data_IF_775914087548
#
_entry.id   IF_775914087548
#
_cell.length_a   1.000
_cell.length_b   1.000
_cell.length_c   1.000
_cell.angle_alpha   90.00
_cell.angle_beta   90.00
_cell.angle_gamma   90.00
#
_symmetry.space_group_name_H-M   'P 1'
#
loop_
_entity.id
_entity.type
_entity.pdbx_description
1 polymer ?
#
# COMPACT_ATOMS: atom_id res chain seq x y z
N UNK A 1 -30.37 -12.60 -20.95
CA UNK A 1 -29.72 -13.36 -19.94
C UNK A 1 -30.75 -11.88 -18.84
N UNK A 2 -31.01 -12.38 -17.52
CA UNK A 2 -31.90 -11.56 -16.96
C UNK A 2 -30.95 -10.72 -16.03
N UNK A 3 -31.12 -9.02 -16.52
CA UNK A 3 -30.55 -8.10 -15.70
C UNK A 3 -31.35 -7.98 -14.69
N UNK A 4 -32.72 -8.00 -14.17
CA UNK A 4 -32.63 -8.64 -12.72
C UNK A 4 -32.00 -9.23 -11.58
N UNK A 5 -31.07 -10.40 -12.29
CA UNK A 5 -30.60 -10.57 -11.24
C UNK A 5 -29.07 -10.69 -10.79
N UNK A 6 -28.48 -8.94 -11.86
CA UNK A 6 -27.31 -8.79 -11.59
C UNK A 6 -27.49 -7.81 -10.46
N UNK A 7 -28.53 -6.94 -10.77
CA UNK A 7 -29.29 -5.21 -9.84
C UNK A 7 -29.59 -6.62 -8.50
N UNK A 8 -30.35 -7.67 -8.05
CA UNK A 8 -30.34 -8.21 -7.23
C UNK A 8 -28.95 -8.90 -5.98
N UNK A 9 -28.26 -9.30 -7.18
CA UNK A 9 -27.02 -9.05 -6.41
C UNK A 9 -26.18 -8.03 -6.26
N UNK A 10 -26.31 -6.88 -6.79
CA UNK A 10 -25.74 -6.04 -6.37
C UNK A 10 -26.02 -5.13 -5.12
N UNK A 11 -27.88 -5.41 -4.63
CA UNK A 11 -28.72 -4.77 -3.93
C UNK A 11 -28.25 -5.97 -2.76
N UNK A 12 -27.83 -7.08 -2.87
CA UNK A 12 -27.22 -8.02 -1.60
C UNK A 12 -26.42 -7.79 -1.53
N UNK A 13 -24.97 -7.33 -1.95
CA UNK A 13 -23.93 -6.81 -2.07
C UNK A 13 -23.78 -5.63 -1.17
N UNK A 14 -24.83 -4.63 -1.13
CA UNK A 14 -24.97 -3.62 -0.25
C UNK A 14 -25.13 -4.23 0.80
N UNK A 15 -26.75 -4.81 1.37
CA UNK A 15 -26.79 -4.80 2.24
C UNK A 15 -26.09 -5.99 3.18
N UNK A 16 -25.44 -6.68 2.84
CA UNK A 16 -24.01 -7.04 3.53
C UNK A 16 -23.09 -6.42 4.13
N UNK A 17 -22.87 -5.73 2.99
CA UNK A 17 -22.14 -4.29 3.66
C UNK A 17 -22.29 -3.43 4.61
N UNK A 18 -23.73 -3.04 4.90
CA UNK A 18 -24.24 -2.13 5.54
C UNK A 18 -24.87 -2.99 6.98
N UNK A 19 -24.98 -4.49 7.08
CA UNK A 19 -25.18 -5.77 8.02
C UNK A 19 -23.46 -5.90 8.75
N UNK A 20 -22.58 -5.91 7.75
CA UNK A 20 -21.26 -5.86 8.41
C UNK A 20 -20.92 -5.00 9.12
N UNK A 21 -21.39 -3.49 8.80
CA UNK A 21 -21.30 -2.33 9.58
C UNK A 21 -22.02 -2.36 10.69
N UNK A 22 -23.44 -2.53 10.66
CA UNK A 22 -24.24 -2.84 11.99
C UNK A 22 -24.05 -3.34 12.94
N UNK A 23 -23.52 -4.68 12.22
CA UNK A 23 -22.74 -5.35 13.76
C UNK A 23 -21.08 -5.25 14.29
N UNK A 24 -20.49 -4.63 13.40
CA UNK A 24 -19.43 -4.08 14.04
C UNK A 24 -19.54 -2.52 14.83
N UNK A 25 -20.65 -1.97 14.66
CA UNK A 25 -20.58 -0.77 15.27
C UNK A 25 -21.93 -1.19 16.55
N UNK A 26 -21.71 -2.33 16.93
CA UNK A 26 -22.65 -2.93 17.75
C UNK A 26 -21.41 -3.02 18.99
N UNK A 27 -20.02 -3.59 18.30
CA UNK A 27 -18.83 -3.32 19.07
C UNK A 27 -18.49 -2.45 19.73
N UNK A 28 -18.14 -2.12 21.28
CA UNK A 28 -17.73 -0.84 21.65
C UNK A 28 -16.62 0.05 21.10
N UNK A 29 -16.81 1.27 20.83
CA UNK A 29 -15.34 1.82 20.69
C UNK A 29 -14.72 1.52 18.86
N UNK A 30 -15.45 0.27 18.00
CA UNK A 30 -15.10 0.05 16.93
C UNK A 30 -15.63 0.58 15.67
N UNK A 31 -17.05 1.10 15.59
CA UNK A 31 -17.76 1.87 14.76
C UNK A 31 -17.79 0.90 13.12
N UNK A 32 -17.84 1.36 12.44
CA UNK A 32 -18.04 0.54 10.74
C UNK A 32 -17.47 0.30 10.22
N UNK A 33 -16.91 -0.65 9.98
CA UNK A 33 -15.71 -1.14 9.08
C UNK A 33 -15.44 -0.19 7.80
N UNK A 34 -16.68 -0.51 7.19
CA UNK A 34 -16.58 0.10 5.96
C UNK A 34 -17.25 1.78 5.79
N UNK A 35 -16.49 2.96 6.15
CA UNK A 35 -16.97 3.98 6.59
C UNK A 35 -17.61 5.03 6.08
N UNK A 36 -18.28 6.15 6.39
CA UNK A 36 -19.05 6.48 5.39
C UNK A 36 -18.29 6.90 4.39
N UNK A 37 -19.46 6.61 3.17
CA UNK A 37 -18.98 7.20 1.96
C UNK A 37 -20.20 7.95 1.13
N UNK A 38 -19.57 8.27 0.42
CA UNK A 38 -20.40 9.66 -0.20
C UNK A 38 -20.59 8.96 -1.89
N UNK A 39 -20.20 7.81 -1.82
CA UNK A 39 -20.38 7.19 -3.13
C UNK A 39 -22.03 7.02 -3.59
N UNK A 40 -22.32 7.07 -4.97
CA UNK A 40 -23.72 6.41 -5.29
C UNK A 40 -23.58 4.92 -5.77
N UNK A 41 -24.83 4.37 -5.87
CA UNK A 41 -24.87 3.13 -6.32
C UNK A 41 -24.26 3.10 -7.39
N UNK A 42 -23.38 2.43 -8.10
CA UNK A 42 -23.02 2.05 -9.77
C UNK A 42 -24.40 1.98 -10.23
N UNK A 43 -24.79 2.60 -11.22
CA UNK A 43 -25.59 2.15 -12.21
C UNK A 43 -24.97 0.98 -13.25
N UNK A 44 -25.56 -0.13 -13.52
CA UNK A 44 -24.96 -1.71 -14.26
C UNK A 44 -24.79 -1.12 -15.69
N UNK A 45 -25.73 -0.11 -16.12
CA UNK A 45 -25.93 -0.20 -17.71
C UNK A 45 -25.08 1.01 -17.98
N UNK A 46 -24.80 1.15 -19.37
CA UNK A 46 -24.04 0.33 -20.03
C UNK A 46 -22.99 -1.01 -19.26
N UNK A 47 -23.10 -2.29 -19.64
CA UNK A 47 -22.11 -3.42 -19.01
C UNK A 47 -20.64 -2.77 -18.86
N UNK A 48 -19.93 -1.91 -19.66
CA UNK A 48 -18.70 -1.76 -19.71
C UNK A 48 -18.30 -0.85 -18.33
N UNK A 49 -19.62 0.55 -18.34
CA UNK A 49 -19.30 1.35 -17.88
C UNK A 49 -19.84 1.00 -16.32
N UNK A 50 -20.78 0.38 -15.92
CA UNK A 50 -20.95 -0.47 -14.51
C UNK A 50 -19.96 -1.48 -14.27
N UNK A 51 -19.02 -1.95 -14.91
CA UNK A 51 -18.04 -2.47 -14.99
C UNK A 51 -17.14 -1.88 -14.05
N UNK A 52 -16.52 -0.87 -14.79
CA UNK A 52 -15.99 0.31 -14.09
C UNK A 52 -16.22 0.86 -12.76
N UNK A 53 -17.60 1.25 -13.19
CA UNK A 53 -18.18 1.51 -11.84
C UNK A 53 -18.52 0.68 -10.78
N UNK A 54 -18.80 -0.51 -11.15
CA UNK A 54 -18.31 -1.36 -9.79
C UNK A 54 -17.62 -1.47 -9.23
N UNK A 55 -15.58 -1.65 -9.97
CA UNK A 55 -14.82 -1.77 -10.05
C UNK A 55 -13.98 -0.46 -8.94
N UNK A 56 -14.98 0.56 -9.38
CA UNK A 56 -14.16 1.80 -8.59
C UNK A 56 -14.87 1.95 -7.26
N UNK A 57 -16.42 1.06 -6.82
CA UNK A 57 -17.24 1.09 -5.51
C UNK A 57 -16.47 0.06 -4.88
N UNK A 58 -15.62 -1.13 -5.46
CA UNK A 58 -15.15 -2.20 -4.53
C UNK A 58 -14.03 -1.41 -4.22
N UNK A 59 -13.14 -0.78 -4.87
CA UNK A 59 -11.64 -0.52 -4.26
C UNK A 59 -11.73 0.86 -3.37
N UNK A 60 -12.69 1.25 -3.31
CA UNK A 60 -13.10 2.72 -2.33
C UNK A 60 -13.52 1.43 -0.81
N UNK A 61 -14.49 0.58 -0.81
CA UNK A 61 -14.68 0.35 0.71
C UNK A 61 -13.55 -0.96 0.65
N UNK A 62 -12.92 -1.21 -0.34
CA UNK A 62 -11.92 -2.59 0.27
C UNK A 62 -11.04 -1.76 0.51
N UNK A 63 -10.09 -0.33 0.47
CA UNK A 63 -8.61 0.03 0.12
C UNK A 63 -8.68 1.39 0.82
N UNK A 64 -9.70 1.83 0.81
CA UNK A 64 -9.75 3.45 1.32
C UNK A 64 -10.60 3.55 2.80
N UNK A 65 -11.93 3.15 2.46
CA UNK A 65 -12.86 2.95 3.69
C UNK A 65 -12.19 1.72 4.95
N UNK A 66 -12.39 0.82 4.12
CA UNK A 66 -12.34 -0.69 4.77
C UNK A 66 -11.59 -1.43 5.39
N UNK A 67 -9.74 -0.72 4.65
CA UNK A 67 -8.73 -1.28 4.51
C UNK A 67 -8.79 -1.56 5.82
N UNK A 68 -8.68 -1.11 6.75
CA UNK A 68 -8.48 -1.55 8.49
C UNK A 68 -9.19 -3.02 8.64
N UNK A 69 -10.35 -2.96 8.68
CA UNK A 69 -11.91 -3.50 8.94
C UNK A 69 -10.78 -4.88 8.36
N UNK A 70 -11.27 -4.82 7.04
CA UNK A 70 -10.96 -5.49 6.48
C UNK A 70 -9.89 -6.41 6.32
N UNK A 71 -8.29 -5.73 6.49
CA UNK A 71 -7.28 -6.41 7.12
C UNK A 71 -7.18 -7.36 8.10
N UNK A 72 -8.15 -6.71 9.34
CA UNK A 72 -8.13 -7.29 10.55
C UNK A 72 -9.38 -8.55 10.77
N UNK A 73 -10.62 -8.40 9.44
CA UNK A 73 -11.36 -9.78 9.53
C UNK A 73 -10.48 -11.25 9.04
N UNK A 74 -9.47 -10.47 7.72
CA UNK A 74 -8.51 -11.30 7.02
C UNK A 74 -7.73 -12.19 7.96
N UNK A 75 -7.59 -11.70 8.79
CA UNK A 75 -6.59 -11.62 9.93
C UNK A 75 -7.40 -13.16 10.73
N UNK A 76 -8.75 -12.78 10.68
CA UNK A 76 -8.98 -13.73 11.47
C UNK A 76 -9.66 -15.42 10.84
N UNK A 77 -9.62 -14.83 9.54
CA UNK A 77 -10.61 -15.83 8.68
C UNK A 77 -10.25 -17.39 8.84
N UNK A 78 -9.00 -17.71 9.32
CA UNK A 78 -8.58 -19.09 9.42
C UNK A 78 -8.96 -19.82 10.38
N UNK A 79 -9.30 -19.09 11.56
CA UNK A 79 -10.05 -18.87 13.39
C UNK A 79 -11.55 -19.48 12.75
N UNK A 80 -11.70 -18.44 12.05
CA UNK A 80 -13.40 -19.03 11.16
C UNK A 80 -13.36 -20.07 10.36
N UNK A 81 -12.66 -20.71 10.14
CA UNK A 81 -12.90 -22.09 9.34
C UNK A 81 -12.81 -21.26 7.50
N UNK A 82 -12.42 -20.17 7.50
CA UNK A 82 -12.84 -19.34 6.18
C UNK A 82 -11.47 -19.48 5.12
N UNK A 83 -11.82 -19.60 3.94
CA UNK A 83 -10.46 -19.17 2.81
C UNK A 83 -10.20 -18.17 2.64
N UNK A 84 -8.78 -17.56 3.51
CA UNK A 84 -8.20 -16.05 3.16
C UNK A 84 -7.68 -15.92 1.65
N UNK A 85 -7.06 -16.97 1.07
CA UNK A 85 -6.80 -16.50 -0.10
C UNK A 85 -7.83 -16.43 -1.10
N UNK A 86 -9.17 -16.49 -1.10
CA UNK A 86 -10.02 -16.12 -1.64
C UNK A 86 -10.47 -14.52 -1.82
N UNK A 87 -10.53 -14.25 -0.28
CA UNK A 87 -10.28 -12.96 0.19
C UNK A 87 -9.13 -12.10 -0.91
N UNK A 88 -7.78 -12.40 -0.30
CA UNK A 88 -7.56 -11.72 -1.06
C UNK A 88 -7.53 -11.79 -2.51
N UNK A 89 -7.30 -12.49 -3.01
CA UNK A 89 -7.11 -13.02 -4.73
C UNK A 89 -8.37 -12.10 -5.23
N UNK A 90 -9.64 -11.66 -5.00
CA UNK A 90 -10.93 -10.99 -5.06
C UNK A 90 -9.76 -9.43 -4.88
N UNK A 91 -9.46 -8.83 -3.37
CA UNK A 91 -9.04 -8.00 -3.35
C UNK A 91 -7.68 -7.23 -4.27
N UNK A 92 -6.46 -8.00 -4.77
CA UNK A 92 -5.50 -7.74 -5.62
C UNK A 92 -6.14 -8.02 -6.40
N UNK A 93 -6.98 -8.76 -7.19
CA UNK A 93 -7.84 -8.22 -8.88
C UNK A 93 -8.54 -7.02 -8.87
N UNK A 94 -9.42 -6.11 -8.05
CA UNK A 94 -10.01 -4.97 -7.83
C UNK A 94 -9.23 -4.11 -7.65
N UNK A 95 -8.22 -4.41 -7.08
CA UNK A 95 -6.87 -3.15 -7.08
C UNK A 95 -6.17 -3.17 -8.59
N UNK A 96 -6.20 -3.92 -9.45
CA UNK A 96 -5.34 -4.53 -10.92
C UNK A 96 -6.45 -3.64 -11.56
N UNK A 97 -7.62 -4.40 -11.52
CA UNK A 97 -9.08 -3.47 -12.65
C UNK A 97 -8.83 -2.63 -12.54
N UNK A 98 -8.95 -1.59 -10.72
CA UNK A 98 -8.71 -0.56 -11.30
C UNK A 98 -8.33 0.46 -11.37
N UNK A 99 -6.89 0.05 -11.56
CA UNK A 99 -5.48 0.46 -12.22
C UNK A 99 -5.68 0.51 -13.80
N UNK A 100 -5.93 -1.10 -13.70
CA UNK A 100 -6.46 -1.03 -15.67
C UNK A 100 -7.07 -0.14 -16.39
N UNK A 101 -8.38 0.14 -16.09
CA UNK A 101 -9.74 0.93 -15.96
C UNK A 101 -9.28 1.98 -15.56
N UNK A 102 -8.56 3.18 -15.35
CA UNK A 102 -8.52 4.27 -14.57
C UNK A 102 -6.97 4.86 -14.76
N UNK A 103 -6.31 4.18 -14.91
CA UNK A 103 -4.63 5.08 -15.00
C UNK A 103 -4.59 4.66 -16.50
N UNK A 104 -3.59 6.03 -16.76
CA UNK A 104 -2.60 5.30 -18.22
C UNK A 104 -1.16 4.39 -17.53
N UNK A 105 -1.29 2.95 -18.20
CA UNK A 105 -0.46 2.19 -18.00
C UNK A 105 0.92 2.19 -19.35
N UNK A 106 2.53 2.50 -18.42
CA UNK A 106 3.63 2.76 -19.08
C UNK A 106 4.02 1.00 -19.58
N UNK A 107 4.01 0.72 -20.96
CA UNK A 107 4.49 -0.29 -21.46
C UNK A 107 5.96 -0.79 -21.63
N UNK A 108 6.48 0.34 -20.80
CA UNK A 108 8.16 -0.18 -20.49
C UNK A 108 8.47 0.01 -19.20
N UNK A 109 7.24 0.05 -18.57
CA UNK A 109 7.14 -0.41 -16.80
C UNK A 109 6.89 -1.78 -16.43
N UNK A 110 8.04 -2.78 -16.00
CA UNK A 110 7.61 -4.03 -15.22
C UNK A 110 6.62 -3.92 -14.70
N UNK A 111 5.96 -2.86 -13.54
CA UNK A 111 4.71 -3.03 -12.76
C UNK A 111 3.51 -3.03 -13.52
N UNK A 112 3.18 -2.08 -14.32
CA UNK A 112 2.32 -1.79 -15.32
C UNK A 112 1.81 -2.74 -16.32
N UNK A 113 3.14 -3.57 -16.90
CA UNK A 113 2.80 -4.71 -17.45
C UNK A 113 2.62 -5.67 -17.15
N UNK A 114 2.70 -6.05 -15.98
CA UNK A 114 2.49 -7.39 -14.76
C UNK A 114 1.03 -7.31 -14.80
N UNK A 115 0.54 -5.43 -14.20
CA UNK A 115 -1.37 -5.27 -14.43
C UNK A 115 -1.76 -5.77 -15.22
N UNK A 116 -1.30 -5.52 -16.75
CA UNK A 116 -2.32 -5.38 -17.98
C UNK A 116 -2.21 -7.01 -17.99
N UNK A 117 -1.26 -7.60 -18.00
CA UNK A 117 -0.76 -9.25 -18.14
C UNK A 117 -2.12 -10.01 -17.60
N UNK A 118 -2.07 -9.65 -16.06
CA UNK A 118 -3.14 -9.90 -15.16
C UNK A 118 -4.18 -10.04 -15.27
N UNK A 119 -4.76 -8.75 -15.66
CA UNK A 119 -6.62 -8.55 -16.34
C UNK A 119 -6.80 -9.01 -16.93
N UNK A 120 -5.69 -8.73 -18.84
CA UNK A 120 -6.08 -9.22 -20.00
C UNK A 120 -5.93 -11.25 -19.88
N UNK A 121 -5.52 -11.97 -18.91
CA UNK A 121 -5.17 -13.45 -18.67
C UNK A 121 -6.81 -13.35 -17.94
N UNK A 122 -7.16 -12.34 -17.19
CA UNK A 122 -8.36 -12.71 -16.40
C UNK A 122 -9.59 -12.45 -17.44
N UNK A 123 -9.31 -11.52 -18.39
CA UNK A 123 -10.53 -11.63 -19.21
C UNK A 123 -10.65 -12.88 -19.85
N UNK A 124 -9.19 -13.18 -20.35
CA UNK A 124 -9.44 -14.58 -21.40
C UNK A 124 -10.10 -15.68 -20.45
N UNK A 125 -9.62 -15.93 -19.43
CA UNK A 125 -10.53 -16.63 -18.81
C UNK A 125 -11.67 -16.46 -18.51
N UNK A 126 -12.39 -15.50 -18.42
CA UNK A 126 -13.83 -15.70 -17.76
C UNK A 126 -14.95 -15.17 -19.07
N UNK A 127 -14.17 -14.64 -20.14
CA UNK A 127 -14.88 -14.05 -21.13
C UNK A 127 -14.35 -14.55 -22.65
N UNK A 128 -13.49 -15.12 -22.48
CA UNK A 128 -13.21 -15.82 -23.81
C UNK A 128 -11.85 -14.92 -24.70
N UNK A 129 -11.82 -13.80 -24.16
CA UNK A 129 -10.98 -12.28 -24.87
C UNK A 129 -10.16 -11.80 -23.74
N UNK A 130 -8.79 -11.74 -24.77
CA UNK A 130 -7.79 -10.55 -23.52
C UNK A 130 -8.33 -9.59 -23.62
N UNK A 131 -9.22 -8.78 -24.73
CA UNK A 131 -10.03 -7.48 -25.07
C UNK A 131 -11.29 -7.87 -24.88
N UNK A 132 -11.86 -7.21 -23.71
CA UNK A 132 -13.41 -7.18 -24.08
C UNK A 132 -14.21 -6.05 -24.96
N UNK A 133 -15.06 -6.03 -26.06
CA UNK A 133 -14.82 -5.47 -27.12
C UNK A 133 -16.70 -4.94 -27.16
N UNK A 134 -17.64 -5.93 -26.83
CA UNK A 134 -18.86 -6.07 -26.70
C UNK A 134 -19.48 -6.20 -25.69
N UNK A 135 -20.80 -6.26 -25.89
CA UNK A 135 -21.98 -5.46 -24.24
C UNK A 135 -21.93 -7.36 -23.30
N UNK A 136 -21.32 -8.33 -24.63
CA UNK A 136 -21.70 -9.83 -23.99
C UNK A 136 -20.18 -9.92 -22.95
N UNK A 137 -19.41 -9.63 -23.86
CA UNK A 137 -17.87 -9.73 -22.83
C UNK A 137 -18.24 -8.80 -21.82
N UNK A 138 -18.96 -7.97 -21.35
CA UNK A 138 -19.16 -6.40 -20.49
C UNK A 138 -19.85 -7.53 -19.42
N UNK A 139 -21.25 -7.49 -19.70
CA UNK A 139 -22.14 -8.36 -19.15
C UNK A 139 -21.56 -9.03 -18.64
N UNK A 140 -21.11 -10.21 -18.77
CA UNK A 140 -20.52 -11.26 -18.28
C UNK A 140 -19.29 -10.95 -16.80
N UNK A 141 -18.24 -10.28 -17.49
CA UNK A 141 -17.64 -9.23 -16.76
C UNK A 141 -18.36 -8.97 -15.87
N UNK A 142 -19.18 -8.18 -15.83
CA UNK A 142 -19.77 -7.58 -14.57
C UNK A 142 -20.64 -8.46 -13.80
N UNK A 143 -20.57 -9.35 -13.99
CA UNK A 143 -21.72 -10.19 -13.48
C UNK A 143 -20.96 -10.92 -11.97
N UNK A 144 -20.20 -11.58 -13.05
CA UNK A 144 -18.83 -12.34 -12.20
C UNK A 144 -18.22 -11.29 -10.76
N UNK A 145 -18.05 -10.38 -11.51
CA UNK A 145 -17.08 -9.27 -10.52
C UNK A 145 -18.20 -8.81 -9.24
N UNK A 146 -19.53 -8.79 -9.89
CA UNK A 146 -20.49 -8.53 -8.33
C UNK A 146 -20.69 -10.00 -7.28
N UNK A 147 -20.76 -10.94 -8.50
CA UNK A 147 -21.03 -12.55 -7.45
C UNK A 147 -19.68 -12.95 -7.05
N UNK A 148 -18.58 -12.34 -7.17
CA UNK A 148 -17.53 -12.37 -6.37
C UNK A 148 -17.40 -11.28 -5.17
N UNK A 149 -17.90 -10.53 -5.18
CA UNK A 149 -17.57 -9.29 -4.39
C UNK A 149 -18.82 -9.92 -3.41
N UNK A 150 -20.29 -10.55 -3.99
CA UNK A 150 -21.29 -11.16 -3.25
C UNK A 150 -20.37 -11.82 -1.78
N UNK A 151 -19.93 -12.71 -2.52
CA UNK A 151 -19.00 -13.94 -1.56
C UNK A 151 -17.52 -13.40 -0.92
N UNK A 152 -17.35 -12.39 -0.99
CA UNK A 152 -16.14 -11.49 -0.31
C UNK A 152 -16.97 -10.73 1.45
N UNK A 153 -17.91 -10.39 0.86
CA UNK A 153 -18.51 -9.85 1.86
C UNK A 153 -19.80 -10.82 2.85
N UNK A 154 -20.08 -11.88 1.96
CA UNK A 154 -20.73 -13.08 2.99
C UNK A 154 -19.54 -13.65 3.97
N UNK A 155 -18.10 -13.84 2.95
CA UNK A 155 -17.34 -14.21 3.94
C UNK A 155 -16.80 -13.65 5.16
N UNK A 156 -16.81 -11.94 4.82
CA UNK A 156 -16.83 -10.99 5.96
C UNK A 156 -17.66 -11.32 7.38
N UNK A 157 -18.88 -11.18 6.38
CA UNK A 157 -20.05 -11.25 7.75
C UNK A 157 -20.11 -12.73 8.43
N UNK A 158 -19.42 -13.82 7.73
CA UNK A 158 -19.38 -14.87 8.87
C UNK A 158 -18.39 -14.67 9.75
N UNK A 159 -17.42 -14.20 9.33
CA UNK A 159 -15.85 -13.72 10.19
C UNK A 159 -16.20 -12.98 11.40
N UNK A 160 -16.95 -11.76 11.14
CA UNK A 160 -17.66 -10.88 11.94
C UNK A 160 -18.34 -11.80 12.87
N UNK A 161 -19.64 -12.35 12.21
CA UNK A 161 -20.30 -13.06 13.35
C UNK A 161 -19.39 -14.35 14.03
N UNK A 162 -18.51 -14.93 13.53
CA UNK A 162 -18.07 -15.84 14.31
C UNK A 162 -16.91 -15.39 15.64
N UNK A 163 -16.54 -14.10 15.36
CA UNK A 163 -15.85 -12.94 16.51
C UNK A 163 -16.94 -12.36 17.21
N UNK A 164 -18.18 -12.28 17.07
CA UNK A 164 -19.57 -12.00 18.37
C UNK A 164 -19.78 -13.24 18.92
N UNK A 165 -19.58 -14.26 18.63
CA UNK A 165 -19.97 -15.53 19.07
C UNK A 165 -18.64 -16.38 19.87
N UNK A 166 -17.35 -15.54 19.91
CA UNK A 166 -16.00 -16.41 20.25
C UNK A 166 -15.67 -16.21 21.77
N UNK A 167 -15.32 -17.76 22.34
CA UNK A 167 -15.00 -16.84 23.91
C UNK A 167 -13.67 -16.43 23.82
N UNK A 168 -13.15 -15.62 22.87
CA UNK A 168 -12.09 -14.74 23.19
C UNK A 168 -12.27 -13.41 22.41
N UNK A 169 -13.60 -13.00 22.47
CA UNK A 169 -14.48 -11.82 22.18
C UNK A 169 -13.46 -10.69 22.31
N UNK A 170 -13.80 -10.71 23.99
CA UNK A 170 -13.14 -9.07 24.81
C UNK A 170 -11.16 -8.96 24.30
N UNK A 171 -10.73 -10.52 24.07
CA UNK A 171 -9.40 -10.03 23.57
C UNK A 171 -9.14 -9.78 22.21
N UNK A 172 -10.29 -10.20 21.56
CA UNK A 172 -10.05 -9.51 19.90
C UNK A 172 -10.78 -8.57 19.61
N UNK A 173 -11.43 -7.86 19.98
CA UNK A 173 -11.77 -6.24 20.99
C UNK A 173 -10.91 -5.68 20.80
N UNK A 174 -10.37 -5.77 22.23
CA UNK A 174 -8.92 -4.82 22.54
C UNK A 174 -8.02 -4.92 21.87
N UNK A 175 -7.82 -6.20 20.65
CA UNK A 175 -6.42 -6.24 19.41
C UNK A 175 -7.26 -5.33 18.31
N UNK A 176 -8.49 -5.50 18.31
CA UNK A 176 -8.93 -4.03 16.94
C UNK A 176 -8.98 -3.11 17.52
N UNK A 177 -9.25 -2.23 18.47
CA UNK A 177 -9.04 -0.98 19.21
C UNK A 177 -7.75 -0.61 19.19
N UNK A 178 -6.92 -1.69 19.67
CA UNK A 178 -5.31 -1.25 19.89
C UNK A 178 -5.18 -1.00 18.20
N UNK A 179 -5.29 -1.55 17.31
CA UNK A 179 -4.78 -1.27 15.68
C UNK A 179 -5.64 -0.35 15.27
N UNK A 180 -6.85 0.06 15.50
CA UNK A 180 -7.21 1.31 15.38
C UNK A 180 -6.71 2.69 16.18
N UNK A 181 -6.64 2.73 17.02
CA UNK A 181 -5.58 3.43 18.10
C UNK A 181 -4.39 3.93 17.18
N UNK A 182 -3.84 2.53 16.42
CA UNK A 182 -2.40 2.66 16.20
C UNK A 182 -2.30 3.67 14.83
N UNK A 183 -3.62 2.88 14.09
CA UNK A 183 -3.55 3.65 12.59
C UNK A 183 -3.15 4.47 12.28
N UNK A 184 -1.80 5.60 11.66
CA UNK A 184 -1.40 6.74 11.41
C UNK A 184 -1.97 7.17 10.30
N UNK A 185 -3.02 7.15 9.39
CA UNK A 185 -2.92 8.08 7.83
C UNK A 185 -1.73 8.76 7.32
N UNK A 186 -1.94 8.29 6.04
CA UNK A 186 -0.72 8.30 5.06
C UNK A 186 -0.70 10.60 4.87
N UNK A 187 -1.72 10.85 4.45
CA UNK A 187 -1.59 12.17 5.13
C UNK A 187 -1.34 12.89 5.94
N UNK A 188 -1.52 12.62 7.36
CA UNK A 188 -0.63 13.06 8.08
C UNK A 188 0.82 12.87 8.15
N UNK A 189 1.18 11.74 7.57
CA UNK A 189 2.99 11.66 7.34
C UNK A 189 3.41 12.82 6.60
N UNK A 190 2.11 13.29 4.83
CA UNK A 190 2.82 14.04 4.46
C UNK A 190 2.82 15.51 5.50
N UNK A 191 1.89 15.74 6.06
CA UNK A 191 1.62 16.92 6.56
C UNK A 191 3.10 17.01 7.89
N UNK A 192 3.24 15.83 8.26
CA UNK A 192 4.91 16.12 9.57
C UNK A 192 6.02 16.33 7.93
N UNK A 193 5.91 15.86 7.29
CA UNK A 193 7.37 15.69 6.33
C UNK A 193 7.26 17.32 5.47
N UNK A 194 6.19 17.73 5.49
CA UNK A 194 6.18 19.18 5.28
C UNK A 194 7.00 20.34 6.03
N UNK A 195 5.99 20.27 7.39
CA UNK A 195 6.63 20.37 8.72
C UNK A 195 8.24 20.79 8.90
N UNK A 196 8.40 19.30 8.50
CA UNK A 196 10.12 19.29 9.19
C UNK A 196 10.94 19.87 8.20
N UNK A 197 10.21 19.73 6.81
CA UNK A 197 11.36 20.27 5.29
C UNK A 197 11.43 21.54 5.77
N UNK A 198 10.16 22.31 6.07
CA UNK A 198 10.18 23.63 6.57
C UNK A 198 10.97 24.05 7.65
N UNK A 199 10.78 23.85 8.55
CA UNK A 199 12.18 23.53 9.83
C UNK A 199 13.38 23.65 9.00
N UNK A 200 13.49 22.89 8.38
CA UNK A 200 15.10 22.38 7.83
C UNK A 200 15.25 23.60 6.26
N UNK A 201 14.88 24.15 5.99
CA UNK A 201 14.82 25.51 5.40
C UNK A 201 14.19 24.39 4.13
N UNK A 202 13.55 23.69 3.52
CA UNK A 202 13.53 22.23 2.40
C UNK A 202 12.02 23.13 1.62
N UNK A 203 12.05 23.83 1.36
CA UNK A 203 10.25 24.46 0.77
C UNK A 203 9.99 23.47 -0.65
N UNK A 204 10.80 22.99 -0.87
CA UNK A 204 10.56 22.14 -2.59
C UNK A 204 10.76 20.31 -2.13
N UNK A 205 10.40 19.82 -0.74
CA UNK A 205 10.79 18.51 -0.60
C UNK A 205 9.71 18.02 -0.91
N UNK A 206 9.37 16.65 -2.07
CA UNK A 206 8.69 15.79 -2.55
C UNK A 206 7.80 15.09 -1.28
N UNK A 207 6.58 15.20 -0.58
CA UNK A 207 6.55 14.69 0.64
C UNK A 207 6.07 13.33 0.18
N UNK A 208 5.24 13.42 -0.52
CA UNK A 208 4.59 12.13 -1.47
C UNK A 208 5.49 11.16 -1.83
N UNK A 209 6.40 11.18 -2.17
CA UNK A 209 7.43 10.51 -2.92
C UNK A 209 8.30 9.93 -1.82
N UNK A 210 8.83 10.85 -0.76
CA UNK A 210 9.08 10.42 0.81
C UNK A 210 8.22 9.64 1.13
N UNK A 211 7.48 9.91 1.69
CA UNK A 211 6.26 9.05 2.11
C UNK A 211 6.63 7.55 1.25
N UNK A 212 6.27 7.48 0.05
CA UNK A 212 5.81 6.50 -0.49
C UNK A 212 6.87 5.16 -0.40
N UNK A 213 8.48 5.53 0.16
CA UNK A 213 9.08 4.47 0.37
C UNK A 213 9.26 4.14 1.88
N UNK A 214 9.05 5.28 2.60
CA UNK A 214 9.34 4.84 3.77
C UNK A 214 7.97 3.74 5.00
N UNK A 215 6.44 3.87 3.99
CA UNK A 215 5.76 4.56 4.97
C UNK A 215 5.04 3.09 5.63
N UNK A 216 5.22 2.13 5.18
CA UNK A 216 5.43 0.38 5.52
C UNK A 216 6.26 0.51 6.34
N UNK A 217 7.32 1.06 6.48
CA UNK A 217 8.57 0.76 7.68
C UNK A 217 7.81 1.54 8.90
N UNK A 218 7.74 2.77 8.92
CA UNK A 218 7.18 3.61 9.86
C UNK A 218 5.82 3.30 10.20
N UNK A 219 4.83 2.22 9.64
CA UNK A 219 4.04 2.46 9.85
C UNK A 219 3.74 1.00 10.82
N UNK A 220 4.49 0.04 10.63
CA UNK A 220 5.09 -1.25 11.66
C UNK A 220 6.29 -0.65 13.01
N UNK A 221 6.68 0.22 13.00
CA UNK A 221 6.89 0.82 14.06
C UNK A 221 5.90 1.00 15.03
N UNK A 222 4.91 1.63 14.65
CA UNK A 222 3.76 1.95 15.77
C UNK A 222 3.21 0.73 16.33
N UNK A 223 3.10 -0.42 15.62
CA UNK A 223 2.53 -2.07 16.14
C UNK A 223 3.74 -2.00 17.75
N UNK A 224 4.75 -1.44 17.93
CA UNK A 224 5.56 -1.52 19.21
C UNK A 224 5.03 -0.38 20.26
N UNK A 225 4.63 0.57 19.63
CA UNK A 225 4.27 1.46 20.65
C UNK A 225 3.29 1.67 21.71
N UNK A 226 3.08 1.99 22.73
CA UNK A 226 2.22 2.22 24.03
C UNK A 226 0.79 2.57 23.90
N UNK A 227 0.32 2.37 24.33
CA UNK A 227 -1.71 3.35 23.81
C UNK A 227 -1.99 4.48 24.31
N UNK A 228 -0.44 5.06 25.53
CA UNK A 228 -0.44 6.16 25.90
C UNK A 228 0.22 7.46 24.49
N UNK A 229 1.26 6.79 23.69
CA UNK A 229 2.47 7.10 22.96
C UNK A 229 1.03 8.50 21.71
N UNK A 230 2.23 9.36 21.76
CA UNK A 230 1.64 10.40 21.44
C UNK A 230 2.51 10.27 19.53
N UNK A 231 0.92 9.48 18.63
CA UNK A 231 1.57 9.24 17.01
C UNK A 231 2.30 10.07 16.37
N UNK A 232 2.03 11.45 16.59
CA UNK A 232 2.35 12.80 16.18
C UNK A 232 3.79 12.88 16.07
N UNK A 233 4.21 13.01 17.41
CA UNK A 233 5.47 12.96 17.99
C UNK A 233 6.25 11.81 17.43
N UNK A 234 6.10 10.77 17.68
CA UNK A 234 6.84 9.52 17.25
C UNK A 234 6.74 9.07 15.62
N UNK A 235 5.92 9.72 14.60
CA UNK A 235 5.48 9.77 13.37
C UNK A 235 7.02 10.88 13.00
N UNK A 236 6.74 11.77 13.54
CA UNK A 236 7.88 13.06 13.54
C UNK A 236 9.33 12.74 13.23
N UNK A 237 10.01 11.92 14.75
CA UNK A 237 10.92 10.86 15.19
C UNK A 237 11.01 10.09 13.66
N UNK A 238 10.11 9.63 13.23
CA UNK A 238 10.81 8.50 12.24
C UNK A 238 10.68 9.15 10.86
N UNK A 239 10.23 10.40 10.48
CA UNK A 239 10.42 11.15 9.51
C UNK A 239 11.63 12.17 9.73
N UNK A 240 12.43 12.72 10.79
CA UNK A 240 13.28 13.42 11.14
C UNK A 240 14.91 12.41 10.94
N UNK A 241 14.31 11.12 11.12
CA UNK A 241 15.54 10.18 11.24
C UNK A 241 15.30 9.62 9.69
N UNK A 242 14.42 9.18 8.74
CA UNK A 242 14.67 9.09 8.12
C UNK A 242 15.23 9.77 6.94
N UNK A 243 14.74 11.03 6.75
CA UNK A 243 15.38 12.40 6.22
C UNK A 243 16.68 12.14 6.52
N UNK A 244 17.13 12.22 7.85
CA UNK A 244 18.73 12.06 7.87
C UNK A 244 19.65 11.27 7.27
N UNK A 245 19.15 10.24 7.05
CA UNK A 245 19.30 8.96 6.87
C UNK A 245 19.78 9.07 5.13
N UNK A 246 18.29 9.79 4.48
CA UNK A 246 18.23 10.47 3.19
C UNK A 246 18.95 11.21 2.83
N UNK A 247 19.63 12.27 3.62
CA UNK A 247 20.39 13.51 3.60
C UNK A 247 22.05 12.94 3.14
N UNK A 248 22.00 11.73 3.36
CA UNK A 248 23.59 11.15 2.77
C UNK A 248 23.22 11.29 1.35
N UNK A 249 23.92 12.22 0.97
CA UNK A 249 23.42 12.99 -0.30
C UNK A 249 24.06 12.11 -1.68
N UNK A 250 23.27 12.97 -2.49
CA UNK A 250 23.79 12.16 -3.94
C UNK A 250 25.43 12.40 -3.98
N UNK A 251 26.04 11.60 -4.14
CA UNK A 251 27.76 11.66 -3.98
C UNK A 251 28.28 12.36 -5.06
N UNK A 252 28.90 13.21 -5.31
CA UNK A 252 29.14 13.71 -6.91
C UNK A 252 29.82 13.01 -7.53
N UNK A 253 30.29 11.50 -7.00
CA UNK A 253 30.66 10.43 -7.26
C UNK A 253 30.28 8.88 -7.35
N UNK A 254 30.28 7.83 -7.97
CA UNK A 254 30.10 6.81 -7.75
C UNK A 254 31.21 5.89 -8.04
N UNK A 255 30.64 4.53 -8.01
CA UNK A 255 31.47 3.09 -7.58
C UNK A 255 32.17 3.00 -8.64
N UNK A 256 32.07 3.66 -10.06
CA UNK A 256 33.20 3.58 -10.91
C UNK A 256 33.94 4.63 -10.93
N UNK A 257 33.65 5.93 -10.24
CA UNK A 257 34.56 6.66 -10.06
C UNK A 257 35.70 6.26 -9.26
N UNK A 258 34.87 5.67 -8.46
CA UNK A 258 36.38 5.67 -7.20
C UNK A 258 37.31 4.19 -7.66
N UNK A 259 36.91 3.30 -8.30
CA UNK A 259 37.57 2.32 -8.93
C UNK A 259 38.38 2.67 -9.85
N UNK A 260 38.07 3.92 -11.29
CA UNK A 260 38.86 4.15 -12.08
C UNK A 260 39.52 5.26 -11.97
N UNK A 261 39.58 5.94 -10.45
CA UNK A 261 40.32 7.45 -10.58
C UNK A 261 41.24 6.59 -9.36
N UNK A 262 40.88 5.92 -8.79
CA UNK A 262 41.80 5.23 -7.55
C UNK A 262 42.38 3.99 -7.78
N UNK A 263 42.39 3.42 -8.91
CA UNK A 263 42.84 2.06 -9.34
C UNK A 263 41.94 1.21 -8.25
N UNK A 264 41.46 0.76 -8.06
CA UNK A 264 40.81 -0.01 -6.90
C UNK A 264 39.86 -1.67 -7.41
N UNK A 265 40.11 -2.71 -7.20
CA UNK A 265 39.63 -3.59 -8.30
C UNK A 265 38.18 -3.34 -7.26
N UNK A 266 37.01 -4.12 -7.88
CA UNK A 266 35.57 -4.41 -7.61
C UNK A 266 35.51 -5.13 -6.34
N UNK A 267 35.31 -4.48 -5.02
CA UNK A 267 34.68 -5.26 -3.91
C UNK A 267 34.39 -4.37 -2.54
N UNK A 268 34.58 -5.00 -1.46
CA UNK A 268 34.59 -4.32 -0.40
C UNK A 268 35.02 -3.20 0.27
N UNK A 269 36.44 -3.18 -0.44
CA UNK A 269 36.98 -1.66 -0.17
C UNK A 269 36.26 -0.59 -1.19
N UNK A 270 35.66 -0.67 -1.90
CA UNK A 270 34.61 0.43 -3.11
C UNK A 270 33.66 0.73 -2.45
N UNK A 271 33.03 0.11 -1.63
CA UNK A 271 31.54 0.04 -0.46
C UNK A 271 32.22 1.11 0.47
N UNK A 272 33.06 1.03 1.39
CA UNK A 272 33.57 1.28 2.65
C UNK A 272 34.16 3.18 2.20
N UNK A 273 35.29 3.35 1.03
CA UNK A 273 35.25 3.94 0.47
C UNK A 273 34.08 5.12 -0.10
N UNK A 274 33.15 4.51 -0.40
CA UNK A 274 32.01 5.43 -0.54
C UNK A 274 30.93 5.74 0.92
N UNK A 275 31.31 4.78 1.41
CA UNK A 275 30.42 5.40 3.24
C UNK A 275 31.07 6.65 3.36
N UNK A 276 32.26 6.82 3.37
CA UNK A 276 33.31 7.45 3.82
C UNK A 276 33.43 9.08 3.27
N UNK A 277 33.08 8.39 1.84
CA UNK A 277 32.73 9.57 0.74
C UNK A 277 31.66 10.65 1.00
N UNK A 278 30.16 9.47 1.93
CA UNK A 278 29.09 10.17 2.16
C UNK A 278 29.44 11.00 3.34
N UNK A 279 30.32 10.47 4.30
CA UNK A 279 30.62 11.13 5.67
C UNK A 279 31.11 12.53 5.33
N UNK A 280 31.97 12.53 4.68
CA UNK A 280 32.70 13.58 3.94
C UNK A 280 31.90 14.61 3.39
N UNK A 281 31.42 14.54 2.90
CA UNK A 281 30.56 14.97 1.61
C UNK A 281 29.24 15.51 2.42
N UNK A 282 28.41 14.78 4.07
CA UNK A 282 27.68 15.43 4.75
C UNK A 282 28.08 16.20 5.90
N UNK A 283 29.13 16.46 6.01
CA UNK A 283 30.33 17.25 6.63
C UNK A 283 30.66 18.45 6.51
N UNK A 284 30.83 18.12 4.89
CA UNK A 284 31.37 19.29 3.98
C UNK A 284 30.57 18.78 2.50
N UNK A 285 30.06 19.91 1.66
CA UNK A 285 29.70 19.78 0.60
C UNK A 285 31.15 19.61 -0.49
N UNK A 286 31.37 18.57 -1.05
CA UNK A 286 32.56 18.59 -1.99
C UNK A 286 32.38 18.85 -3.14
N UNK A 287 32.95 19.14 -4.58
CA UNK A 287 32.94 18.86 -6.18
C UNK A 287 33.41 17.42 -6.25
N UNK A 288 32.57 16.75 -7.00
CA UNK A 288 33.89 15.71 -7.21
C UNK A 288 34.94 15.05 -7.41
N UNK A 289 36.45 16.67 -8.28
CA UNK A 289 37.82 16.11 -8.05
C UNK A 289 38.00 16.21 -6.64
N UNK A 290 37.41 17.46 -6.32
CA UNK A 290 37.75 17.60 -4.49
C UNK A 290 37.22 15.82 -3.54
N UNK A 291 36.65 15.31 -3.57
CA UNK A 291 35.84 14.53 -3.30
C UNK A 291 36.72 13.06 -3.35
N UNK A 292 37.39 12.81 -4.63
CA UNK A 292 38.18 11.42 -4.88
C UNK A 292 39.86 12.56 -4.44
N UNK A 293 40.15 13.20 -4.44
CA UNK A 293 41.65 13.70 -3.41
C UNK A 293 41.26 13.30 -2.62
N UNK A 294 40.31 13.74 -1.62
CA UNK A 294 40.31 13.49 -0.23
C UNK A 294 40.11 11.83 0.28
N UNK A 295 39.67 11.07 -0.81
CA UNK A 295 39.36 9.59 -0.53
C UNK A 295 41.12 9.15 -1.28
N UNK A 296 41.40 9.66 -1.99
CA UNK A 296 43.15 8.88 -2.28
C UNK A 296 43.84 8.85 -1.43
N UNK A 297 43.88 9.89 -0.45
CA UNK A 297 44.68 10.13 0.60
C UNK A 297 44.62 8.96 1.81
N UNK A 298 42.96 9.25 2.06
CA UNK A 298 42.39 7.56 3.30
C UNK A 298 42.86 6.03 2.49
N UNK A 299 43.23 6.24 0.91
CA UNK A 299 42.73 4.72 0.54
C UNK A 299 43.95 3.93 1.06
N UNK A 300 45.38 4.84 1.46
CA UNK A 300 45.96 3.65 2.18
C UNK A 300 45.95 3.36 3.25
N UNK A 301 45.03 4.20 4.23
CA UNK A 301 44.66 3.61 5.38
C UNK A 301 43.94 2.32 5.51
N UNK A 302 42.50 2.27 4.65
CA UNK A 302 41.63 1.10 4.33
C UNK A 302 41.66 0.69 3.24
N UNK A 303 42.91 0.10 2.78
CA UNK A 303 43.40 -1.25 1.78
C UNK A 303 43.87 -1.92 2.97
N UNK A 304 44.61 -1.62 4.28
CA UNK A 304 45.51 -2.43 4.93
C UNK A 304 44.44 -2.82 6.23
N UNK A 305 43.16 -2.23 6.37
CA UNK A 305 42.05 -3.19 7.23
C UNK A 305 40.91 -4.11 6.38
N UNK A 306 41.13 -3.97 5.30
CA UNK A 306 40.18 -4.56 4.22
C UNK A 306 40.90 -6.05 3.65
N UNK A 307 42.10 -6.16 3.66
CA UNK A 307 43.21 -7.27 3.67
C UNK A 307 43.39 -7.59 5.11
#
# INVERSE_FOLDING_TARGET
MDHLKVDGAMYEVLKLRDTINRISSGFSDIGPIFGLVSLQLPRLEPSELGFIRVVSWLYVHYFEVGKLGGDFLGAHAEAASMNISLLRDHRDRIQQLRTYCQHNLNFTDSHSNSIQNACESWFKEKCGTHLPIDEHHWSTLLQLIILEALNYFRTLEKIIRFIETNEAFEQILEQWQLRIKRYFPPHKFDKIIEEVAADWGRDNFDATKFRKRHYDKWRGAFDYQTEEADLEREGRKLVETAMLADQMGILPIDGRDVMSQLNIAPGSAVQELLKIACDLNNAKPYSREALLAELADRKVQILKEVN
#
